data_IF_191469615642
#
_entry.id   IF_191469615642
#
_cell.length_a   1.000
_cell.length_b   1.000
_cell.length_c   1.000
_cell.angle_alpha   90.00
_cell.angle_beta   90.00
_cell.angle_gamma   90.00
#
_symmetry.space_group_name_H-M   'P 1'
#
loop_
_entity.id
_entity.type
_entity.pdbx_description
1 polymer ?
#
# COMPACT_ATOMS: atom_id res chain seq x y z
N UNK A 1 -29.76 1.93 2.47
CA UNK A 1 -28.65 1.86 2.13
C UNK A 1 -26.97 1.12 2.32
N UNK A 2 -27.11 0.49 0.68
CA UNK A 2 -25.93 -0.24 0.92
C UNK A 2 -25.10 0.75 1.19
N UNK A 3 -24.23 -0.26 2.02
CA UNK A 3 -22.84 0.57 2.52
C UNK A 3 -21.71 -0.27 2.25
N UNK A 4 -20.52 -0.30 1.30
CA UNK A 4 -19.63 -1.08 1.43
C UNK A 4 -19.07 -1.42 2.89
N UNK A 5 -18.80 -1.28 3.88
CA UNK A 5 -18.31 -1.53 4.57
C UNK A 5 -19.24 -2.62 5.37
N UNK A 6 -20.67 -2.87 5.10
CA UNK A 6 -21.56 -4.15 5.38
C UNK A 6 -21.03 -5.72 4.77
N UNK A 7 -20.17 -5.40 3.78
CA UNK A 7 -19.64 -6.57 2.78
C UNK A 7 -18.22 -7.13 2.86
N UNK A 8 -17.40 -5.64 3.66
CA UNK A 8 -15.68 -5.78 4.29
C UNK A 8 -15.89 -5.78 5.34
N UNK A 9 -14.50 -6.52 6.20
CA UNK A 9 -14.28 -6.90 7.17
C UNK A 9 -14.01 -5.60 7.91
N UNK A 10 -14.12 -5.21 9.30
CA UNK A 10 -13.99 -4.02 10.35
C UNK A 10 -12.48 -4.34 10.30
N UNK A 11 -11.68 -3.41 10.18
CA UNK A 11 -10.01 -3.79 10.19
C UNK A 11 -9.69 -2.05 11.42
N UNK A 12 -10.28 -1.43 11.98
CA UNK A 12 -10.05 -0.37 12.85
C UNK A 12 -9.03 -0.90 13.83
N UNK A 13 -9.15 -2.33 14.73
CA UNK A 13 -8.28 -2.81 15.15
C UNK A 13 -6.67 -2.51 14.76
N UNK A 14 -6.83 -2.35 13.48
CA UNK A 14 -4.88 -2.19 12.83
C UNK A 14 -4.35 -0.79 12.99
N UNK A 15 -5.54 -0.16 13.80
CA UNK A 15 -4.95 1.23 13.83
C UNK A 15 -3.69 0.90 15.12
N UNK A 16 -4.51 0.08 16.04
CA UNK A 16 -3.99 -0.25 17.20
C UNK A 16 -2.61 -0.82 17.13
N UNK A 17 -2.16 -0.61 16.43
CA UNK A 17 -0.26 -1.15 15.73
C UNK A 17 0.22 0.12 16.09
N UNK A 18 -0.07 1.48 15.78
CA UNK A 18 0.71 2.77 16.10
C UNK A 18 1.23 2.62 17.45
N UNK A 19 3.09 2.31 17.24
CA UNK A 19 3.54 2.29 18.21
C UNK A 19 3.35 3.54 19.54
N UNK A 20 3.17 2.91 20.22
CA UNK A 20 3.51 4.23 21.81
C UNK A 20 4.80 3.95 22.43
N UNK A 21 5.69 5.49 23.21
CA UNK A 21 6.15 5.08 24.08
C UNK A 21 6.81 3.52 24.65
N UNK A 22 5.78 2.83 25.45
CA UNK A 22 6.17 1.78 25.90
C UNK A 22 6.64 0.83 25.05
N UNK A 23 6.15 0.88 23.83
CA UNK A 23 6.62 -0.38 22.86
C UNK A 23 8.07 -0.16 22.08
N UNK A 24 8.29 1.35 22.03
CA UNK A 24 9.50 1.61 21.58
C UNK A 24 10.71 1.10 22.89
N UNK A 25 10.37 1.04 24.04
CA UNK A 25 10.79 0.84 25.22
C UNK A 25 11.45 -0.98 25.62
N UNK A 26 10.37 -1.55 24.79
CA UNK A 26 10.39 -3.07 25.13
C UNK A 26 10.41 -3.68 23.87
N UNK A 27 10.20 -3.61 22.58
CA UNK A 27 9.91 -4.27 21.49
C UNK A 27 11.67 -3.01 20.25
N UNK A 28 12.45 -4.67 19.76
CA UNK A 28 13.30 -4.03 18.57
C UNK A 28 12.62 -3.58 17.54
N UNK A 29 13.99 -2.37 16.67
CA UNK A 29 13.03 -1.99 15.73
C UNK A 29 12.72 -2.30 14.60
N UNK A 30 13.06 -3.53 14.29
CA UNK A 30 11.60 -4.57 13.56
C UNK A 30 10.21 -4.61 13.05
N UNK A 31 10.36 -4.86 14.98
CA UNK A 31 8.61 -5.25 15.22
C UNK A 31 8.37 -3.92 15.25
N UNK A 32 9.11 -2.67 15.63
CA UNK A 32 8.23 -1.35 15.93
C UNK A 32 7.95 -0.61 14.51
N UNK A 33 9.25 -0.98 13.49
CA UNK A 33 9.25 -0.35 12.38
C UNK A 33 7.71 -1.08 11.59
N UNK A 34 7.64 -2.25 11.40
CA UNK A 34 6.61 -2.87 11.18
C UNK A 34 5.10 -2.74 11.30
N UNK A 35 5.11 -2.39 12.84
CA UNK A 35 4.12 -2.16 13.04
C UNK A 35 3.53 -0.41 12.87
N UNK A 36 4.33 0.28 12.95
CA UNK A 36 4.03 1.76 12.23
C UNK A 36 3.58 1.24 10.99
N UNK A 37 4.26 0.74 9.97
CA UNK A 37 3.93 0.13 8.81
C UNK A 37 2.39 -0.24 8.82
N UNK A 38 1.52 -0.90 9.90
CA UNK A 38 0.72 -1.29 10.16
C UNK A 38 -0.10 -0.65 9.77
N UNK A 39 -0.18 0.26 10.92
CA UNK A 39 -1.07 1.61 11.02
C UNK A 39 -0.98 2.76 9.79
N UNK A 40 0.01 2.71 8.98
CA UNK A 40 -0.16 3.71 7.37
C UNK A 40 -0.82 2.31 6.54
N UNK A 41 -0.78 1.28 6.99
CA UNK A 41 -1.67 0.26 5.65
C UNK A 41 -2.90 0.45 5.93
N UNK A 42 -3.13 0.19 6.86
CA UNK A 42 -4.75 0.47 7.72
C UNK A 42 -5.32 2.23 6.86
N UNK A 43 -4.71 2.84 6.78
CA UNK A 43 -5.18 4.65 6.45
C UNK A 43 -5.08 4.35 4.68
N UNK A 44 -4.27 3.48 4.11
CA UNK A 44 -4.59 3.01 3.05
C UNK A 44 -5.60 2.55 2.09
N UNK A 45 -5.97 1.46 2.92
CA UNK A 45 -6.72 0.68 2.80
C UNK A 45 -8.15 1.37 3.09
N UNK A 46 -8.57 2.13 4.11
CA UNK A 46 -9.54 3.06 4.84
C UNK A 46 -9.52 4.20 3.62
N UNK A 47 -8.83 4.32 2.55
CA UNK A 47 -8.72 5.73 1.66
C UNK A 47 -9.58 4.86 0.37
N UNK A 48 -9.03 3.93 0.19
CA UNK A 48 -9.35 2.94 -0.68
C UNK A 48 -10.83 2.59 -1.16
N UNK A 49 -11.25 2.06 0.40
CA UNK A 49 -12.98 1.77 0.74
C UNK A 49 -13.57 2.93 0.86
N UNK A 50 -13.25 3.83 1.71
CA UNK A 50 -13.76 5.06 1.39
C UNK A 50 -14.05 5.52 -0.17
N UNK A 51 -13.05 5.20 -1.19
CA UNK A 51 -13.12 5.92 -2.65
C UNK A 51 -14.55 4.76 -2.89
N UNK A 52 -14.45 3.76 -2.20
CA UNK A 52 -15.37 2.70 -3.01
C UNK A 52 -16.99 3.51 -2.75
N UNK A 53 -16.99 3.92 -1.09
CA UNK A 53 -18.36 4.00 -0.66
C UNK A 53 -18.86 5.38 -1.14
N UNK A 54 -17.47 6.30 -1.59
CA UNK A 54 -18.36 7.33 -2.41
C UNK A 54 -18.88 6.98 -3.77
N UNK A 55 -17.98 6.08 -4.53
CA UNK A 55 -18.72 5.99 -5.96
C UNK A 55 -20.12 4.92 -6.02
N UNK A 56 -21.01 4.58 -4.59
CA UNK A 56 -22.02 4.30 -4.30
C UNK A 56 -23.25 5.30 -4.13
N UNK A 57 -22.60 6.66 -3.17
CA UNK A 57 -23.17 7.53 -3.31
C UNK A 57 -24.25 8.21 -4.20
N UNK A 58 -25.11 7.59 -4.70
CA UNK A 58 -26.13 7.78 -6.30
C UNK A 58 -26.72 9.37 -5.45
N UNK A 59 -27.37 9.24 -4.76
CA UNK A 59 -28.51 10.23 -3.47
C UNK A 59 -27.40 11.52 -3.08
N UNK A 60 -26.11 11.55 -2.91
CA UNK A 60 -25.53 12.62 -2.52
C UNK A 60 -25.42 13.24 -3.93
N UNK A 61 -24.65 12.60 -5.01
CA UNK A 61 -24.29 13.26 -6.32
C UNK A 61 -25.53 14.05 -6.87
N UNK A 62 -26.65 13.29 -6.66
CA UNK A 62 -28.07 14.12 -7.55
C UNK A 62 -27.87 15.39 -6.77
N UNK A 63 -27.56 15.73 -5.35
CA UNK A 63 -27.87 16.96 -4.68
C UNK A 63 -26.10 17.94 -5.27
N UNK A 64 -25.07 17.84 -5.51
CA UNK A 64 -24.32 18.05 -6.35
C UNK A 64 -24.49 18.62 -7.82
N UNK A 65 -24.71 17.63 -7.92
CA UNK A 65 -24.99 17.64 -9.97
C UNK A 65 -26.17 16.70 -10.83
N UNK A 66 -26.89 17.38 -11.16
CA UNK A 66 -28.35 16.46 -12.27
C UNK A 66 -27.69 16.26 -13.66
N UNK A 67 -26.56 16.44 -13.82
CA UNK A 67 -25.85 16.05 -15.48
C UNK A 67 -24.96 14.84 -14.87
N UNK A 68 -25.84 13.94 -16.13
CA UNK A 68 -25.18 12.45 -15.69
C UNK A 68 -23.65 12.19 -16.02
N UNK A 69 -23.42 13.41 -16.82
CA UNK A 69 -22.07 13.07 -17.13
C UNK A 69 -20.89 13.74 -15.96
N UNK A 70 -21.37 14.55 -15.16
CA UNK A 70 -20.83 15.01 -14.28
C UNK A 70 -20.52 14.30 -13.27
N UNK A 71 -21.83 13.54 -12.88
CA UNK A 71 -21.80 12.02 -12.08
C UNK A 71 -20.78 11.03 -12.51
N UNK A 72 -21.06 10.87 -13.68
CA UNK A 72 -20.39 9.36 -14.41
C UNK A 72 -18.41 9.05 -14.09
N UNK A 73 -18.60 11.16 -14.20
CA UNK A 73 -17.52 11.47 -14.18
C UNK A 73 -16.74 11.45 -12.96
N UNK A 74 -17.08 11.78 -11.58
CA UNK A 74 -17.30 11.68 -10.40
C UNK A 74 -17.15 10.18 -9.94
N UNK A 75 -17.99 9.42 -10.14
CA UNK A 75 -17.75 8.02 -10.15
C UNK A 75 -16.27 7.39 -10.71
N UNK A 76 -16.28 7.84 -11.74
CA UNK A 76 -14.51 7.61 -12.31
C UNK A 76 -13.61 7.53 -11.62
N UNK A 77 -13.85 8.56 -11.28
CA UNK A 77 -12.42 9.63 -10.60
C UNK A 77 -12.29 8.76 -9.06
N UNK A 78 -13.65 8.59 -8.27
CA UNK A 78 -13.34 8.06 -6.84
C UNK A 78 -13.02 6.37 -7.57
N UNK A 79 -13.48 5.66 -8.34
CA UNK A 79 -13.08 4.24 -8.71
C UNK A 79 -11.59 4.12 -8.72
N UNK A 80 -11.43 5.12 -9.91
CA UNK A 80 -9.61 5.38 -10.00
C UNK A 80 -9.20 5.30 -9.12
N UNK A 81 -8.99 6.19 -7.52
CA UNK A 81 -8.65 6.40 -7.09
C UNK A 81 -8.53 5.21 -6.20
N UNK A 82 -9.45 4.49 -5.80
CA UNK A 82 -9.91 3.14 -4.71
C UNK A 82 -8.87 2.32 -5.53
N UNK A 83 -8.34 2.07 -6.99
CA UNK A 83 -7.49 1.48 -7.51
C UNK A 83 -6.01 1.61 -7.18
N UNK A 84 -5.60 2.96 -7.21
CA UNK A 84 -4.25 3.59 -6.62
C UNK A 84 -4.07 3.12 -5.60
N UNK A 85 -5.25 3.57 -4.24
CA UNK A 85 -4.98 3.25 -3.12
C UNK A 85 -4.37 1.86 -2.53
N UNK A 86 -5.46 1.01 -3.17
CA UNK A 86 -4.73 -0.45 -3.21
C UNK A 86 -3.69 -1.24 -3.60
N UNK A 87 -3.31 -0.40 -4.72
CA UNK A 87 -1.83 -0.58 -5.26
C UNK A 87 -0.74 -0.38 -4.03
N UNK A 88 -1.08 1.13 -3.56
CA UNK A 88 -0.16 1.66 -2.36
C UNK A 88 -0.24 0.63 -1.21
N UNK A 89 -1.24 0.18 -0.80
CA UNK A 89 -2.02 -1.30 0.16
C UNK A 89 -0.80 -2.26 0.19
N UNK A 90 -0.72 -2.38 -0.78
CA UNK A 90 -0.03 -3.53 -1.60
C UNK A 90 2.13 -3.40 -1.23
N UNK A 91 2.04 -2.27 -1.51
CA UNK A 91 3.42 -1.84 -1.63
C UNK A 91 3.82 -1.84 -0.11
N UNK A 92 2.49 -1.50 0.73
CA UNK A 92 2.85 -0.66 2.12
C UNK A 92 3.06 -2.14 3.19
N UNK A 93 2.26 -3.22 2.50
CA UNK A 93 1.87 -5.12 2.90
C UNK A 93 3.49 -4.84 2.92
N UNK A 94 4.51 -5.50 2.35
CA UNK A 94 5.77 -5.17 1.44
C UNK A 94 6.50 -5.01 2.45
N UNK A 95 6.28 -3.58 2.48
CA UNK A 95 7.30 -2.71 3.84
C UNK A 95 6.74 -3.37 5.05
N UNK A 96 5.71 -3.54 5.72
CA UNK A 96 5.70 -4.67 6.71
C UNK A 96 6.13 -5.54 6.94
N UNK A 97 6.58 -6.53 6.08
CA UNK A 97 7.21 -7.69 6.21
C UNK A 97 8.60 -7.12 5.78
N UNK A 98 9.17 -6.29 5.29
CA UNK A 98 10.19 -5.96 4.82
C UNK A 98 10.93 -5.27 6.67
N UNK A 99 10.33 -4.85 7.01
CA UNK A 99 10.63 -3.98 8.20
C UNK A 99 10.63 -5.14 9.74
N UNK A 100 9.81 -6.23 9.60
CA UNK A 100 9.86 -7.44 10.39
C UNK A 100 11.16 -8.19 10.31
N UNK A 101 11.55 -8.28 8.64
CA UNK A 101 12.69 -9.40 8.29
C UNK A 101 13.80 -9.33 8.38
N UNK A 102 14.35 -7.27 7.78
CA UNK A 102 15.65 -6.72 8.04
C UNK A 102 16.26 -6.91 9.44
N UNK A 103 16.04 -7.77 10.20
CA UNK A 103 17.03 -7.71 11.60
C UNK A 103 18.18 -8.23 11.42
N UNK A 104 18.99 -8.42 10.74
CA UNK A 104 20.42 -9.09 10.63
C UNK A 104 21.18 -7.83 11.36
N UNK A 105 21.10 -6.59 11.31
CA UNK A 105 22.42 -5.86 11.39
C UNK A 105 22.54 -4.58 12.53
N UNK A 106 21.12 -4.46 12.90
CA UNK A 106 20.59 -3.10 13.44
C UNK A 106 20.80 -3.36 14.88
N UNK A 107 21.44 -4.79 15.46
CA UNK A 107 21.43 -4.79 16.73
C UNK A 107 22.00 -3.99 17.47
N UNK A 108 21.97 -3.28 18.15
CA UNK A 108 22.27 -1.61 18.93
C UNK A 108 22.20 -0.38 17.88
N UNK A 109 20.72 -0.43 17.48
CA UNK A 109 20.59 1.17 16.30
C UNK A 109 19.30 1.58 17.70
N UNK A 110 19.09 3.21 17.88
CA UNK A 110 17.91 4.15 17.94
C UNK A 110 16.48 3.91 17.16
N UNK A 111 15.68 3.61 16.95
CA UNK A 111 14.39 3.83 16.36
C UNK A 111 14.27 5.37 15.74
N UNK A 112 15.02 5.60 14.74
CA UNK A 112 14.95 6.98 14.31
C UNK A 112 14.17 7.41 13.09
N UNK A 113 14.22 8.26 12.96
CA UNK A 113 12.89 8.79 11.66
C UNK A 113 13.93 8.76 10.23
N UNK A 114 15.58 8.56 10.19
CA UNK A 114 16.45 8.77 9.44
C UNK A 114 16.67 7.36 9.25
N UNK A 115 16.55 6.70 10.24
CA UNK A 115 16.99 5.32 9.92
C UNK A 115 15.79 4.64 9.48
N UNK A 116 14.30 4.98 9.82
CA UNK A 116 13.36 4.35 9.04
C UNK A 116 12.99 4.87 7.65
N UNK A 117 13.18 5.88 7.02
CA UNK A 117 13.51 6.37 5.70
C UNK A 117 13.93 6.18 4.80
N UNK A 118 15.17 5.83 5.75
CA UNK A 118 16.53 4.94 4.75
C UNK A 118 16.22 3.31 4.33
N UNK A 119 15.64 2.72 5.48
CA UNK A 119 15.44 1.06 5.25
C UNK A 119 14.18 1.03 4.21
N UNK A 120 13.32 1.90 4.15
CA UNK A 120 11.69 1.89 3.88
C UNK A 120 12.17 2.16 2.51
N UNK A 121 13.12 2.43 1.76
CA UNK A 121 13.62 2.81 0.57
C UNK A 121 14.39 1.57 -0.35
N UNK A 122 14.90 0.89 0.76
CA UNK A 122 15.52 -0.45 0.05
C UNK A 122 14.30 -1.93 -0.24
N UNK A 123 13.18 -1.13 0.24
CA UNK A 123 12.37 -2.84 -0.08
C UNK A 123 12.08 -2.69 -1.62
N UNK A 124 11.74 -3.83 -2.13
CA UNK A 124 11.00 -4.41 -3.24
C UNK A 124 10.84 -5.72 -3.24
N UNK A 125 9.56 -6.26 -3.80
CA UNK A 125 9.68 -7.72 -3.71
C UNK A 125 10.02 -8.89 -3.95
N UNK A 126 11.46 -8.60 -5.20
CA UNK A 126 11.95 -9.86 -5.15
C UNK A 126 13.15 -9.66 -4.15
N UNK A 127 13.62 -8.50 -3.50
CA UNK A 127 14.48 -8.43 -2.34
C UNK A 127 14.08 -9.10 -1.17
N UNK A 128 12.80 -8.49 -0.84
CA UNK A 128 11.90 -9.09 0.16
C UNK A 128 11.83 -10.58 -0.11
N UNK A 129 11.68 -11.25 -0.80
CA UNK A 129 11.01 -12.74 -1.36
C UNK A 129 12.72 -13.25 -0.97
N UNK A 130 13.55 -12.68 -1.77
CA UNK A 130 15.14 -13.54 -1.53
C UNK A 130 15.39 -13.50 0.23
N UNK A 131 15.13 -12.34 1.23
CA UNK A 131 15.29 -12.31 2.24
C UNK A 131 14.70 -13.25 3.35
N UNK A 132 13.38 -12.92 2.73
CA UNK A 132 12.67 -14.02 3.68
C UNK A 132 13.18 -15.76 3.45
N UNK A 133 13.53 -15.89 2.78
CA UNK A 133 14.04 -17.39 1.92
C UNK A 133 15.83 -17.29 2.76
N UNK A 134 16.61 -16.72 2.81
CA UNK A 134 17.42 -16.87 3.59
C UNK A 134 17.31 -16.71 5.27
N UNK A 135 16.25 -16.00 5.65
CA UNK A 135 15.90 -16.41 6.95
C UNK A 135 14.91 -17.76 7.35
N UNK A 136 15.03 -18.55 6.30
CA UNK A 136 14.00 -19.53 6.49
C UNK A 136 12.15 -19.52 6.66
N UNK A 137 12.10 -18.32 6.32
CA UNK A 137 10.40 -17.61 6.53
C UNK A 137 9.85 -18.00 5.30
N UNK A 138 10.05 -19.76 4.86
CA UNK A 138 9.67 -20.16 3.45
C UNK A 138 7.72 -20.11 2.94
N UNK A 139 7.13 -19.86 4.19
CA UNK A 139 5.96 -20.20 4.21
C UNK A 139 5.33 -18.21 4.05
N UNK A 140 5.64 -17.65 5.22
CA UNK A 140 5.92 -16.08 4.25
C UNK A 140 6.15 -15.50 3.12
N UNK A 141 7.40 -15.82 2.35
CA UNK A 141 7.25 -15.78 1.09
C UNK A 141 6.73 -16.92 -0.02
N UNK A 142 6.27 -18.19 0.37
CA UNK A 142 5.64 -18.90 -0.49
C UNK A 142 3.97 -18.14 -0.47
N UNK A 143 3.22 -17.67 0.69
CA UNK A 143 1.74 -16.72 0.37
C UNK A 143 2.05 -15.48 -0.58
N UNK A 144 3.43 -14.92 -0.06
CA UNK A 144 3.36 -13.73 -1.17
C UNK A 144 3.42 -14.23 -2.41
N UNK A 145 4.46 -14.86 -2.40
CA UNK A 145 4.78 -15.29 -4.29
C UNK A 145 3.11 -15.72 -4.69
N UNK A 146 2.02 -16.47 -3.79
CA UNK A 146 0.92 -17.03 -4.12
C UNK A 146 -0.18 -16.18 -4.83
N UNK A 147 -0.26 -15.17 -3.81
CA UNK A 147 -0.92 -13.86 -3.62
C UNK A 147 -0.89 -12.81 -4.55
N UNK A 148 0.70 -12.23 -4.31
CA UNK A 148 1.60 -10.82 -5.31
C UNK A 148 1.87 -11.08 -5.79
N UNK A 149 2.49 -12.00 -6.93
CA UNK A 149 2.50 -12.65 -8.57
C UNK A 149 1.73 -12.94 -9.26
N UNK A 150 2.00 -13.43 -10.76
CA UNK A 150 1.19 -14.03 -11.56
C UNK A 150 0.10 -14.92 -11.16
N UNK A 151 0.87 -15.74 -10.08
CA UNK A 151 -0.30 -17.12 -9.51
C UNK A 151 -1.21 -16.47 -9.48
N UNK A 152 -1.57 -15.48 -9.02
CA UNK A 152 -2.92 -14.69 -8.22
C UNK A 152 -3.75 -13.92 -9.23
N UNK A 153 -5.23 -14.38 -10.26
CA UNK A 153 -4.97 -13.78 -11.51
C UNK A 153 -6.12 -12.52 -10.96
N UNK A 154 -6.79 -12.60 -9.77
CA UNK A 154 -7.04 -11.36 -9.49
C UNK A 154 -6.44 -10.15 -9.07
N UNK A 155 -5.14 -10.57 -8.66
CA UNK A 155 -4.29 -9.48 -8.15
C UNK A 155 -3.54 -9.22 -9.22
N UNK A 156 -2.81 -9.90 -10.12
CA UNK A 156 -2.88 -9.77 -11.51
C UNK A 156 -3.30 -9.10 -12.24
N UNK A 157 -4.94 -8.99 -12.26
CA UNK A 157 -5.96 -7.92 -13.16
C UNK A 157 -5.52 -6.62 -12.55
N UNK A 158 -5.38 -6.54 -11.64
CA UNK A 158 -5.39 -5.24 -10.22
C UNK A 158 -4.51 -4.45 -10.73
N UNK A 159 -3.48 -5.31 -10.86
CA UNK A 159 -1.96 -4.80 -11.38
C UNK A 159 -2.43 -4.21 -12.25
N UNK A 160 -2.63 -5.20 -13.56
CA UNK A 160 -2.66 -4.50 -14.93
C UNK A 160 -3.03 -3.29 -15.02
N UNK A 161 -4.59 -3.22 -14.52
CA UNK A 161 -5.19 -1.68 -14.17
C UNK A 161 -4.50 -1.03 -13.63
N UNK A 162 -4.33 -1.03 -12.54
CA UNK A 162 -3.17 0.14 -12.00
C UNK A 162 -1.82 0.64 -13.10
N UNK A 163 -0.96 -0.40 -13.51
CA UNK A 163 0.21 0.47 -14.53
C UNK A 163 -0.40 0.63 -15.65
N UNK A 164 -1.31 0.32 -15.87
CA UNK A 164 -1.87 0.99 -17.50
C UNK A 164 -2.69 2.12 -17.01
N UNK A 165 -3.47 2.97 -15.20
CA UNK A 165 -3.58 3.86 -15.02
C UNK A 165 -2.36 4.85 -14.93
N UNK A 166 -1.06 4.52 -14.29
CA UNK A 166 0.02 4.92 -14.40
C UNK A 166 0.56 5.57 -14.93
N UNK A 167 0.85 4.58 -16.63
CA UNK A 167 1.73 5.28 -17.86
C UNK A 167 0.52 5.71 -18.65
N UNK A 168 -1.14 5.60 -18.50
CA UNK A 168 -1.72 6.07 -19.55
C UNK A 168 -2.25 7.60 -18.85
N UNK A 169 -2.67 7.45 -17.93
CA UNK A 169 -2.73 8.54 -16.87
C UNK A 169 -4.77 8.22 -16.49
N UNK A 170 -5.21 7.85 -17.53
CA UNK A 170 -6.93 8.03 -17.62
C UNK A 170 -7.43 6.62 -18.39
N UNK A 171 -8.64 5.94 -17.86
CA UNK A 171 -9.17 5.05 -18.62
C UNK A 171 -10.34 5.85 -19.71
N UNK A 172 -10.53 5.13 -21.01
CA UNK A 172 -11.96 5.58 -21.49
C UNK A 172 -13.18 4.95 -20.27
N UNK A 173 -13.83 5.64 -20.00
CA UNK A 173 -15.45 5.27 -19.78
C UNK A 173 -16.49 5.60 -20.65
N UNK A 174 -16.94 4.53 -21.40
CA UNK A 174 -18.53 4.62 -22.13
C UNK A 174 -19.37 5.80 -21.60
N UNK A 175 -19.53 6.46 -22.74
CA UNK A 175 -20.15 7.83 -22.18
C UNK A 175 -19.58 9.10 -22.08
N UNK A 176 -18.06 9.36 -21.49
CA UNK A 176 -17.15 10.36 -21.23
C UNK A 176 -15.88 10.51 -22.54
N UNK A 177 -16.80 10.52 -23.70
CA UNK A 177 -16.18 11.36 -24.89
C UNK A 177 -15.64 10.07 -26.16
N UNK A 178 -14.86 9.89 -26.60
CA UNK A 178 -14.46 9.65 -28.14
C UNK A 178 -13.51 8.72 -27.70
N UNK A 179 -13.73 7.03 -28.28
CA UNK A 179 -12.76 6.15 -28.21
C UNK A 179 -12.09 5.58 -29.46
N UNK A 180 -12.45 5.78 -30.67
CA UNK A 180 -12.06 5.34 -31.91
C UNK A 180 -10.76 4.66 -31.53
N UNK A 181 -10.56 3.22 -32.36
CA UNK A 181 -10.01 2.26 -32.40
C UNK A 181 -9.19 2.36 -33.96
N UNK A 182 -9.56 3.08 -35.00
CA UNK A 182 -9.59 3.17 -36.21
C UNK A 182 -9.88 4.07 -36.71
N UNK A 183 -9.42 5.11 -37.89
CA UNK A 183 -9.94 6.14 -38.71
C UNK A 183 -11.17 6.04 -39.12
N UNK A 184 -11.59 7.05 -39.56
CA UNK A 184 -13.19 7.31 -39.92
C UNK A 184 -13.00 6.96 -41.74
N UNK A 185 -12.06 7.28 -42.00
CA UNK A 185 -11.60 6.63 -43.46
C UNK A 185 -10.97 5.37 -44.19
N UNK A 186 -11.36 5.00 -44.84
CA UNK A 186 -10.79 4.32 -45.50
C UNK A 186 -9.76 4.58 -46.57
N UNK A 187 -8.53 4.37 -46.37
CA UNK A 187 -7.51 4.83 -47.28
C UNK A 187 -7.38 3.64 -48.65
N UNK A 188 -7.40 3.97 -49.68
CA UNK A 188 -7.13 3.14 -51.29
C UNK A 188 -5.26 3.44 -51.60
N UNK A 189 -5.35 1.66 -51.23
CA UNK A 189 -3.60 1.67 -51.27
C UNK A 189 -3.06 0.75 -52.18
N UNK A 190 -3.57 -0.40 -52.50
CA UNK A 190 -2.93 -1.25 -53.47
C UNK A 190 -4.12 -1.45 -54.30
N UNK A 191 -3.89 -2.24 -55.73
CA UNK A 191 -4.26 -3.15 -56.62
C UNK A 191 -4.15 -4.59 -56.66
N UNK A 192 -4.85 -5.43 -55.75
CA UNK A 192 -4.80 -7.09 -55.88
C UNK A 192 -5.11 -7.39 -57.06
N UNK A 193 -4.46 -8.25 -57.83
CA UNK A 193 -4.59 -8.49 -59.18
C UNK A 193 -4.94 -10.48 -58.76
N UNK A 194 -5.67 -11.28 -59.24
CA UNK A 194 -5.74 -12.31 -58.95
C UNK A 194 -6.35 -12.91 -60.49
N UNK A 195 -6.04 -14.36 -60.54
CA UNK A 195 -6.06 -14.97 -62.34
C UNK A 195 -7.44 -14.88 -62.31
N UNK A 196 -8.58 -14.69 -61.30
CA UNK A 196 -9.96 -14.13 -62.09
C UNK A 196 -10.32 -12.44 -61.61
N UNK A 197 -9.40 -11.38 -61.16
CA UNK A 197 -9.94 -10.45 -60.99
C UNK A 197 -8.95 -9.31 -60.46
N UNK A 198 -9.76 -8.20 -60.41
CA UNK A 198 -8.64 -6.62 -59.69
C UNK A 198 -9.61 -6.56 -58.69
N UNK A 199 -9.10 -6.10 -57.36
CA UNK A 199 -9.46 -5.34 -56.61
C UNK A 199 -8.50 -4.37 -55.85
N UNK A 200 -9.33 -3.55 -55.70
CA UNK A 200 -8.66 -1.98 -54.92
C UNK A 200 -9.20 -2.25 -53.29
N UNK A 201 -7.68 -2.51 -52.51
CA UNK A 201 -7.74 -2.79 -51.04
C UNK A 201 -7.22 -1.19 -50.20
N UNK A 202 -8.18 -1.14 -49.42
CA UNK A 202 -8.26 -0.18 -48.52
C UNK A 202 -8.11 -0.31 -47.63
N UNK A 203 -7.43 0.73 -46.01
CA UNK A 203 -7.35 0.12 -45.16
C UNK A 203 -7.67 1.24 -44.28
N UNK A 204 -8.20 1.44 -43.22
CA UNK A 204 -8.13 2.01 -41.93
C UNK A 204 -6.50 2.19 -41.62
N UNK A 205 -6.40 3.62 -40.75
CA UNK A 205 -5.41 3.85 -39.88
C UNK A 205 -5.92 3.38 -38.65
N UNK A 206 -5.06 2.47 -37.88
CA UNK A 206 -5.09 2.20 -36.11
C UNK A 206 -4.82 3.79 -35.77
N UNK A 207 -5.89 4.14 -34.58
CA UNK A 207 -5.77 5.21 -33.92
C UNK A 207 -5.67 4.74 -32.40
N UNK A 208 -4.43 5.71 -32.09
CA UNK A 208 -4.36 5.32 -30.40
C UNK A 208 -5.85 5.57 -29.40
N UNK A 209 -5.86 4.26 -29.20
CA UNK A 209 -7.44 4.34 -28.41
C UNK A 209 -6.83 3.37 -26.79
N UNK A 210 -7.80 3.69 -25.47
CA UNK A 210 -7.74 3.79 -24.14
C UNK A 210 -8.19 2.44 -24.30
N UNK A 211 -7.89 1.69 -23.00
CA UNK A 211 -8.58 0.76 -22.42
C UNK A 211 -10.01 1.29 -22.07
N UNK A 212 -10.95 0.52 -22.41
CA UNK A 212 -12.42 0.97 -21.92
C UNK A 212 -12.72 0.21 -20.73
N UNK A 213 -13.21 0.79 -19.69
CA UNK A 213 -14.07 0.24 -18.27
C UNK A 213 -14.94 0.79 -18.28
N UNK A 214 -15.76 -0.61 -17.51
CA UNK A 214 -16.73 -0.19 -16.84
C UNK A 214 -16.84 -0.42 -14.85
N UNK A 215 -16.88 1.15 -14.62
CA UNK A 215 -17.19 1.46 -13.52
C UNK A 215 -17.77 0.58 -12.33
N UNK A 216 -18.90 -0.31 -12.76
CA UNK A 216 -18.95 -1.82 -11.51
C UNK A 216 -18.53 -2.47 -12.14
N UNK A 217 -18.06 -3.45 -13.14
CA UNK A 217 -17.18 -4.54 -13.03
C UNK A 217 -16.01 -3.80 -12.18
N UNK A 218 -15.43 -2.86 -12.17
CA UNK A 218 -14.12 -2.70 -11.68
C UNK A 218 -14.33 -2.43 -10.02
N UNK A 219 -15.54 -1.71 -9.52
CA UNK A 219 -16.04 -1.74 -8.46
C UNK A 219 -16.03 -3.13 -7.78
N UNK A 220 -17.03 -4.36 -8.76
CA UNK A 220 -16.91 -5.39 -7.61
C UNK A 220 -15.48 -5.95 -7.76
N UNK A 221 -14.54 -6.29 -8.86
CA UNK A 221 -13.57 -6.48 -8.58
C UNK A 221 -12.55 -6.39 -7.55
N UNK A 222 -12.72 -4.72 -7.34
CA UNK A 222 -11.45 -4.05 -5.78
C UNK A 222 -12.05 -4.66 -4.78
N UNK A 223 -13.43 -4.32 -4.30
CA UNK A 223 -14.53 -4.83 -3.68
C UNK A 223 -13.74 -7.05 -3.31
N UNK A 224 -13.66 -7.58 -4.15
CA UNK A 224 -13.04 -8.95 -4.13
C UNK A 224 -11.66 -8.69 -3.58
N UNK A 225 -10.54 -8.36 -4.64
CA UNK A 225 -9.40 -7.98 -3.71
C UNK A 225 -9.14 -7.11 -2.41
N UNK A 226 -10.09 -6.65 -1.89
CA UNK A 226 -10.06 -5.97 -0.63
C UNK A 226 -10.34 -7.05 0.39
N UNK A 227 -11.65 -8.48 0.39
CA UNK A 227 -11.64 -9.34 1.07
C UNK A 227 -10.49 -10.10 1.17
N UNK A 228 -10.03 -10.95 -0.07
CA UNK A 228 -8.50 -11.30 -0.55
C UNK A 228 -7.23 -10.85 0.65
N UNK A 229 -7.36 -9.52 0.17
CA UNK A 229 -6.15 -8.88 0.41
C UNK A 229 -6.10 -8.77 2.35
N UNK A 230 -7.05 -8.11 2.75
CA UNK A 230 -7.51 -7.98 4.45
C UNK A 230 -7.27 -9.47 4.72
N UNK A 231 -7.82 -10.63 4.46
CA UNK A 231 -7.33 -11.64 4.93
C UNK A 231 -6.08 -12.44 5.38
N UNK A 232 -5.34 -11.77 3.66
CA UNK A 232 -3.82 -11.86 3.83
C UNK A 232 -2.96 -10.78 5.25
N UNK A 233 -3.22 -9.56 4.59
CA UNK A 233 -2.78 -8.85 5.92
C UNK A 233 -2.80 -9.43 7.46
N UNK A 234 -3.92 -9.99 7.83
CA UNK A 234 -4.20 -10.49 9.05
C UNK A 234 -3.26 -11.93 9.19
N UNK A 235 -3.40 -12.85 8.26
CA UNK A 235 -2.42 -13.72 8.57
C UNK A 235 -1.05 -13.21 8.49
N UNK A 236 -0.22 -12.37 7.75
CA UNK A 236 1.05 -11.73 8.18
C UNK A 236 0.81 -10.94 9.71
N UNK A 237 -0.03 -10.35 9.94
CA UNK A 237 0.22 -9.61 11.25
C UNK A 237 -0.09 -11.07 12.52
N UNK A 238 -0.87 -11.55 12.61
CA UNK A 238 -0.95 -12.78 13.18
C UNK A 238 0.69 -14.00 13.58
N UNK A 239 1.83 -13.50 12.30
CA UNK A 239 2.21 -14.27 12.09
C UNK A 239 4.13 -13.35 12.75
N UNK A 240 4.04 -12.23 12.22
CA UNK A 240 4.83 -10.94 12.71
C UNK A 240 4.60 -10.25 14.02
N UNK A 241 3.63 -9.83 14.66
CA UNK A 241 3.20 -9.59 15.66
C UNK A 241 3.46 -10.15 16.93
N UNK A 242 4.11 -10.06 18.09
CA UNK A 242 3.86 -10.03 19.20
C UNK A 242 2.52 -10.39 19.82
N UNK A 243 1.90 -11.12 20.64
CA UNK A 243 0.70 -11.03 21.10
C UNK A 243 0.63 -9.87 22.24
N UNK A 244 1.61 -9.57 22.69
CA UNK A 244 1.64 -9.05 24.07
C UNK A 244 2.07 -7.43 23.35
N UNK A 245 1.99 -7.53 21.88
CA UNK A 245 2.31 -5.87 21.69
C UNK A 245 1.58 -5.04 21.77
N UNK A 246 0.14 -5.02 22.22
CA UNK A 246 -0.53 -3.95 22.39
C UNK A 246 -0.51 -3.63 23.83
N UNK A 247 -0.16 -4.78 25.00
CA UNK A 247 -0.10 -4.67 26.18
C UNK A 247 1.16 -3.81 26.73
N UNK A 248 1.92 -4.10 25.96
CA UNK A 248 3.21 -3.34 26.33
C UNK A 248 2.95 -1.49 25.95
N UNK A 249 2.51 -0.94 25.44
CA UNK A 249 2.06 0.28 25.55
C UNK A 249 1.97 0.80 26.70
N UNK A 250 2.05 0.25 28.23
CA UNK A 250 2.19 0.64 28.92
C UNK A 250 3.63 1.07 29.43
N UNK A 251 4.41 2.04 30.13
CA UNK A 251 5.52 2.57 29.77
C UNK A 251 5.76 1.39 31.76
N UNK A 252 7.15 1.27 31.76
CA UNK A 252 7.42 0.39 33.00
C UNK A 252 8.91 0.70 33.06
N UNK A 253 9.34 1.71 34.47
CA UNK A 253 10.55 1.97 34.80
C UNK A 253 11.57 1.30 34.21
N UNK A 254 11.21 -0.41 34.57
CA UNK A 254 12.00 -1.48 34.15
C UNK A 254 12.70 -1.48 32.99
N UNK A 255 11.46 -0.84 32.40
CA UNK A 255 12.37 -1.25 30.15
C UNK A 255 12.68 0.11 30.19
N UNK A 256 12.67 1.08 30.60
CA UNK A 256 13.35 2.06 30.49
C UNK A 256 14.90 2.16 30.79
N UNK A 257 14.80 1.44 31.89
CA UNK A 257 16.26 1.18 32.76
C UNK A 257 16.77 0.21 31.75
N UNK A 258 16.43 -0.94 31.22
CA UNK A 258 16.86 -1.49 30.30
C UNK A 258 17.21 -1.00 29.01
N UNK A 259 16.80 -0.43 28.26
CA UNK A 259 16.48 0.35 26.84
C UNK A 259 17.90 1.06 27.25
N UNK A 260 17.56 2.31 28.21
CA UNK A 260 18.63 3.14 28.43
C UNK A 260 20.36 2.27 28.45
N UNK A 261 20.19 1.31 29.50
CA UNK A 261 21.48 0.90 29.45
C UNK A 261 21.50 -0.12 28.21
N UNK A 262 21.25 -0.44 27.09
CA UNK A 262 21.41 -1.37 25.98
C UNK A 262 21.87 0.45 24.72
N UNK A 263 21.28 1.06 24.92
CA UNK A 263 21.59 2.44 24.06
C UNK A 263 21.97 3.77 24.10
N UNK A 264 22.83 3.73 25.57
CA UNK A 264 23.01 5.00 26.00
C UNK A 264 23.85 5.40 25.46
N UNK A 265 25.46 4.76 24.75
CA UNK A 265 26.35 5.11 23.90
C UNK A 265 25.58 5.91 22.43
N UNK A 266 24.74 5.07 22.10
CA UNK A 266 24.14 5.88 20.57
C UNK A 266 22.85 7.27 21.01
N UNK A 267 22.40 6.87 22.12
CA UNK A 267 21.75 8.02 22.80
C UNK A 267 22.35 9.34 22.47
N UNK A 268 23.33 9.64 23.20
CA UNK A 268 24.78 10.14 23.32
C UNK A 268 25.48 10.47 22.01
N UNK A 269 25.76 9.93 21.44
CA UNK A 269 25.90 10.00 19.49
C UNK A 269 24.63 11.11 18.96
N UNK A 270 23.61 10.46 18.84
CA UNK A 270 21.94 11.39 17.97
C UNK A 270 21.80 12.42 18.74
N UNK A 271 21.99 12.52 20.21
CA UNK A 271 22.15 13.96 21.08
C UNK A 271 23.34 14.70 20.19
N UNK A 272 24.53 14.74 20.05
CA UNK A 272 25.18 15.31 19.26
C UNK A 272 24.37 16.27 18.06
N UNK A 273 23.71 15.26 17.62
CA UNK A 273 23.16 15.96 16.00
C UNK A 273 21.44 16.91 16.71
N UNK A 274 21.13 16.30 18.06
CA UNK A 274 19.90 16.39 17.73
C UNK A 274 19.96 17.45 19.10
N UNK A 275 20.16 18.18 19.22
CA UNK A 275 20.22 19.31 21.00
C UNK A 275 18.99 18.97 21.80
N UNK A 276 17.46 19.51 20.91
CA UNK A 276 16.11 19.10 21.50
C UNK A 276 16.11 18.20 22.14
N UNK A 277 16.53 16.60 22.15
CA UNK A 277 16.02 15.93 22.88
C UNK A 277 16.93 15.73 23.96
N UNK A 278 18.01 16.32 24.36
CA UNK A 278 19.14 16.47 25.47
C UNK A 278 18.57 17.60 26.50
N UNK A 279 18.41 17.27 27.61
CA UNK A 279 18.22 18.24 28.29
C UNK A 279 19.38 17.94 29.73
N UNK A 280 20.07 19.30 30.22
CA UNK A 280 20.98 19.04 31.53
C UNK A 280 20.47 19.68 32.37
N UNK A 281 20.71 18.99 33.47
CA UNK A 281 20.05 19.52 34.54
C UNK A 281 21.80 19.33 35.39
N UNK A 282 22.54 20.71 36.12
CA UNK A 282 23.50 20.39 36.86
C UNK A 282 23.18 20.10 38.17
N UNK A 283 23.85 19.16 38.74
CA UNK A 283 23.69 17.88 40.17
C UNK A 283 25.11 18.38 40.80
N UNK A 284 24.83 18.93 42.24
CA UNK A 284 26.01 18.89 43.51
C UNK A 284 25.82 17.48 43.82
N UNK A 285 27.04 17.14 43.64
CA UNK A 285 27.50 15.38 44.14
C UNK A 285 28.69 15.66 45.60
N UNK A 286 27.87 15.96 46.72
CA UNK A 286 28.29 15.74 47.60
C UNK A 286 29.04 14.43 48.38
N UNK A 287 30.23 14.43 47.67
CA UNK A 287 31.12 13.32 48.61
C UNK A 287 30.83 13.26 50.19
N UNK A 288 30.85 12.08 50.82
CA UNK A 288 30.53 12.08 51.93
C UNK A 288 32.44 11.83 52.46
N UNK A 289 32.81 12.75 52.87
CA UNK A 289 34.36 12.59 53.75
C UNK A 289 34.04 11.54 55.06
N UNK A 290 34.72 10.46 54.38
CA UNK A 290 34.80 9.28 55.35
C UNK A 290 35.99 9.78 56.92
#
# INVERSE_FOLDING_TARGET
MKNVYNDLKDISFWNEYMPLDGQYYTYKNNITFAACKISDLYYQVCNARMSIHFCLDYEKYSMMSEDKMAILSTKKYFIENALLYYNFAVDYLWQVLWFYYNNADDVNQIPSNELYQKLMKECNLNDLIRGLVELQERKIAEVLKDNFTDRNKLFKQIREYYNYLKHRAIFHTPSLGINEKESMYYIPTLIEKNEEKVELVSYKIPIISRIEIDIDELKELLIEFDKQFVGICEYFFEIIMPKDYIKAREVKLSTIQQYTGQHLEELKEYGKNHPKIVSKMECEVYLEEK
#
